data_IF_872144119080
#
_entry.id   IF_872144119080
#
_cell.length_a   1.000
_cell.length_b   1.000
_cell.length_c   1.000
_cell.angle_alpha   90.00
_cell.angle_beta   90.00
_cell.angle_gamma   90.00
#
_symmetry.space_group_name_H-M   'P 1'
#
loop_
_entity.id
_entity.type
_entity.pdbx_description
1 polymer ?
#
# COMPACT_ATOMS: atom_id res chain seq x y z
N UNK A 1 15.18 -10.48 8.63
CA UNK A 1 14.81 -11.08 7.30
C UNK A 1 15.12 -12.24 7.12
N UNK A 2 14.23 -13.27 6.48
CA UNK A 2 14.03 -14.71 6.08
C UNK A 2 15.03 -15.08 5.26
N UNK A 3 15.85 -15.54 4.27
CA UNK A 3 16.62 -15.98 3.23
C UNK A 3 15.30 -16.12 2.40
N UNK A 4 15.37 -15.53 1.10
CA UNK A 4 13.49 -15.02 0.09
C UNK A 4 13.32 -14.59 0.46
N UNK A 5 12.61 -14.05 1.21
CA UNK A 5 11.48 -12.91 1.55
C UNK A 5 12.31 -11.37 1.02
N UNK A 6 11.65 -10.72 0.60
CA UNK A 6 11.48 -9.56 -0.14
C UNK A 6 10.82 -8.42 0.38
N UNK A 7 10.93 -7.34 0.38
CA UNK A 7 10.33 -5.92 0.67
C UNK A 7 9.87 -5.25 -0.03
N UNK A 8 8.37 -5.15 0.00
CA UNK A 8 7.09 -4.40 -0.96
C UNK A 8 6.73 -3.68 -0.75
N UNK A 9 7.00 -2.81 -1.48
CA UNK A 9 5.88 -1.34 -1.12
C UNK A 9 5.00 -0.68 -2.33
N UNK A 10 4.01 -0.09 -1.36
CA UNK A 10 2.68 0.57 -2.14
C UNK A 10 1.86 1.44 -1.17
N UNK A 11 0.34 0.89 -1.68
CA UNK A 11 -0.22 1.57 -1.34
C UNK A 11 -1.71 0.30 -0.40
N UNK A 12 -1.20 1.37 0.20
CA UNK A 12 -2.72 -0.06 1.73
C UNK A 12 -4.15 0.75 1.60
N UNK A 13 -5.35 0.17 1.51
CA UNK A 13 -6.53 0.75 1.94
C UNK A 13 -6.49 1.28 3.41
N UNK A 14 -6.88 2.25 3.47
CA UNK A 14 -7.28 2.32 4.66
C UNK A 14 -8.60 3.19 5.39
N UNK A 15 -9.35 2.52 5.08
CA UNK A 15 -10.88 2.84 4.69
C UNK A 15 -11.19 4.14 4.00
N UNK A 16 -12.58 4.82 4.16
CA UNK A 16 -13.11 6.01 3.23
C UNK A 16 -14.25 6.40 3.29
N UNK A 17 -14.61 6.51 2.52
CA UNK A 17 -15.96 7.13 2.67
C UNK A 17 -16.91 7.27 1.27
N UNK A 18 -18.42 7.12 0.92
CA UNK A 18 -19.12 6.89 0.22
C UNK A 18 -18.83 7.34 -1.41
N UNK A 19 -17.60 8.33 -1.16
CA UNK A 19 -17.31 9.32 -2.15
C UNK A 19 -15.68 8.63 -2.21
N UNK A 20 -15.53 8.28 -1.60
CA UNK A 20 -13.89 8.45 -1.61
C UNK A 20 -13.12 7.37 -1.05
N UNK A 21 -11.78 6.03 -1.64
CA UNK A 21 -11.14 5.46 -0.72
C UNK A 21 -9.73 6.41 -0.25
N UNK A 22 -9.59 6.19 1.05
CA UNK A 22 -8.33 6.44 1.30
C UNK A 22 -7.26 5.50 1.27
N UNK A 23 -6.00 5.52 0.51
CA UNK A 23 -4.87 4.86 0.96
C UNK A 23 -3.35 5.34 1.13
N UNK A 24 -2.93 4.56 2.06
CA UNK A 24 -1.66 5.05 2.84
C UNK A 24 -0.43 4.29 2.27
N UNK A 25 0.56 4.99 1.90
CA UNK A 25 1.71 4.52 1.97
C UNK A 25 2.38 3.53 2.54
N UNK A 26 2.64 2.17 2.05
CA UNK A 26 3.29 1.09 2.95
C UNK A 26 3.69 0.03 2.37
N UNK A 27 5.28 -0.43 3.38
CA UNK A 27 5.97 -1.13 3.38
C UNK A 27 5.45 -2.50 4.05
N UNK A 28 5.67 -3.69 3.25
CA UNK A 28 5.07 -5.19 3.95
C UNK A 28 6.52 -6.38 3.19
N UNK A 29 6.12 -7.57 4.07
CA UNK A 29 6.97 -8.29 3.14
C UNK A 29 6.68 -9.15 2.13
N UNK A 30 7.05 -9.80 1.61
CA UNK A 30 6.67 -10.70 0.92
C UNK A 30 7.94 -12.03 1.49
N UNK A 31 7.03 -13.38 1.56
CA UNK A 31 7.58 -14.33 1.86
C UNK A 31 7.72 -14.96 0.71
N UNK A 32 9.03 -15.69 0.90
CA UNK A 32 9.59 -16.61 -0.28
C UNK A 32 8.59 -17.62 -0.63
N UNK A 33 6.71 -18.15 0.06
CA UNK A 33 5.94 -18.82 -0.38
C UNK A 33 5.40 -17.51 -1.06
N UNK A 34 5.09 -16.17 -1.06
CA UNK A 34 4.62 -15.33 -1.18
C UNK A 34 3.29 -14.40 -1.16
N UNK A 35 3.35 -14.88 0.47
CA UNK A 35 2.20 -14.16 1.32
C UNK A 35 3.12 -12.62 1.69
N UNK A 36 2.35 -11.87 1.68
CA UNK A 36 2.30 -10.39 1.92
C UNK A 36 2.29 -10.49 3.63
N UNK A 37 3.09 -10.15 3.84
CA UNK A 37 2.87 -9.97 5.81
C UNK A 37 3.05 -8.55 6.14
N UNK A 38 2.99 -7.96 7.01
CA UNK A 38 2.74 -6.69 7.59
C UNK A 38 3.50 -6.68 9.31
N UNK A 39 4.64 -6.49 9.18
CA UNK A 39 5.18 -6.54 9.97
C UNK A 39 5.46 -5.04 11.22
N UNK A 40 4.85 -4.19 11.01
CA UNK A 40 4.68 -3.01 11.16
C UNK A 40 3.54 -2.73 12.22
N UNK A 41 2.80 -3.73 11.95
CA UNK A 41 1.10 -3.21 12.49
C UNK A 41 0.15 -4.86 12.60
N UNK A 42 -0.06 -4.62 13.90
CA UNK A 42 -0.84 -6.04 14.01
C UNK A 42 -1.94 -5.95 12.81
N UNK A 43 -2.42 -7.26 12.58
CA UNK A 43 -3.54 -7.59 11.67
C UNK A 43 -4.74 -7.42 11.96
N UNK A 44 -5.50 -6.48 11.24
CA UNK A 44 -6.92 -5.56 11.75
C UNK A 44 -7.86 -6.64 11.18
N UNK A 45 -9.21 -6.61 11.70
CA UNK A 45 -10.09 -7.29 12.01
C UNK A 45 -10.92 -7.43 10.82
N UNK A 46 -10.59 -6.61 9.85
CA UNK A 46 -10.84 -6.55 8.33
C UNK A 46 -10.16 -6.48 7.28
N UNK A 47 -10.22 -7.00 6.07
CA UNK A 47 -9.76 -6.87 4.95
C UNK A 47 -8.83 -5.60 4.54
N UNK A 48 -7.86 -5.45 4.37
CA UNK A 48 -6.81 -4.55 4.11
C UNK A 48 -6.36 -4.84 2.86
N UNK A 49 -6.85 -4.15 1.64
CA UNK A 49 -6.40 -4.11 0.10
C UNK A 49 -5.13 -3.48 -0.35
N UNK A 50 -4.01 -4.44 -0.41
CA UNK A 50 -2.76 -4.11 -0.88
C UNK A 50 -2.52 -3.78 -2.09
N UNK A 51 -2.18 -2.71 -3.14
CA UNK A 51 -1.48 -2.33 -4.46
C UNK A 51 -0.18 -1.79 -4.37
N UNK A 52 0.57 -2.89 -4.99
CA UNK A 52 2.15 -2.71 -5.04
C UNK A 52 2.24 -1.95 -6.08
N UNK A 53 3.34 -1.21 -5.81
CA UNK A 53 3.76 -0.18 -6.75
C UNK A 53 4.23 -0.45 -8.02
N UNK A 54 3.72 0.08 -8.88
CA UNK A 54 4.47 -0.78 -10.65
C UNK A 54 5.84 -0.70 -10.45
N UNK A 55 6.97 -1.43 -11.13
CA UNK A 55 8.21 -0.97 -11.07
C UNK A 55 8.33 -0.23 -12.20
N UNK A 56 7.32 -0.37 -13.70
CA UNK A 56 7.44 0.95 -14.48
C UNK A 56 7.18 1.79 -13.90
N UNK A 57 6.98 2.42 -12.84
CA UNK A 57 6.69 3.80 -12.45
C UNK A 57 7.30 4.21 -11.46
N UNK A 58 8.72 3.82 -11.21
CA UNK A 58 10.03 4.19 -10.82
C UNK A 58 10.36 4.11 -9.05
N UNK A 59 10.73 4.64 -8.59
CA UNK A 59 10.71 4.35 -7.18
C UNK A 59 10.18 4.49 -6.80
N UNK A 60 9.60 4.37 -5.35
CA UNK A 60 7.96 4.70 -4.59
C UNK A 60 8.90 5.32 -3.45
N UNK A 61 9.94 5.69 -3.34
CA UNK A 61 10.24 6.18 -1.97
C UNK A 61 10.31 7.45 -2.62
N UNK A 62 11.29 8.07 -3.76
CA UNK A 62 11.10 9.41 -3.98
C UNK A 62 9.74 9.76 -4.58
N UNK A 63 9.22 9.16 -4.77
CA UNK A 63 7.52 9.43 -4.60
C UNK A 63 6.97 9.87 -3.14
N UNK A 64 7.09 9.14 -2.26
CA UNK A 64 6.90 9.55 -1.18
C UNK A 64 7.56 10.35 -0.36
N UNK A 65 8.68 10.24 -0.43
CA UNK A 65 9.66 11.56 -0.06
C UNK A 65 10.07 12.98 -0.73
N UNK A 66 9.70 12.40 -1.85
CA UNK A 66 9.58 13.66 -2.93
C UNK A 66 8.68 15.16 -2.27
N UNK A 67 8.99 16.41 -3.66
CA UNK A 67 8.30 17.45 -3.29
C UNK A 67 6.92 17.32 -2.22
N UNK A 68 5.65 16.54 -2.94
CA UNK A 68 4.82 16.98 -2.31
C UNK A 68 4.54 15.81 -1.08
N UNK A 69 5.63 15.14 -0.37
CA UNK A 69 5.19 14.26 0.60
C UNK A 69 3.96 13.43 0.84
N UNK A 70 3.78 12.44 -0.75
CA UNK A 70 2.48 12.22 -0.96
C UNK A 70 2.36 10.11 0.11
N UNK A 71 1.96 10.72 2.03
CA UNK A 71 2.32 9.45 2.18
C UNK A 71 0.38 8.99 1.97
N UNK A 72 -0.27 9.98 1.32
CA UNK A 72 -1.84 9.58 1.51
C UNK A 72 -2.52 9.62 0.19
N UNK A 73 -3.16 8.57 -0.30
CA UNK A 73 -3.98 9.31 -1.48
C UNK A 73 -5.51 9.26 -1.34
N UNK A 74 -5.94 9.94 -1.85
CA UNK A 74 -7.85 9.52 -2.09
C UNK A 74 -8.06 9.67 -3.47
N UNK A 75 -8.91 8.28 -3.58
CA UNK A 75 -9.09 8.37 -5.26
C UNK A 75 -10.51 8.57 -5.14
N UNK A 76 -11.20 9.11 -5.90
CA UNK A 76 -12.96 9.27 -5.81
C UNK A 76 -13.25 7.84 -6.81
N UNK A 77 -14.26 7.39 -5.80
CA UNK A 77 -15.34 6.15 -6.23
C UNK A 77 -15.81 7.02 -7.27
N UNK A 78 -16.00 6.46 -8.56
CA UNK A 78 -17.16 6.61 -9.29
C UNK A 78 -18.14 6.38 -9.13
N UNK A 79 -19.76 7.29 -8.93
CA UNK A 79 -20.57 7.70 -8.89
C UNK A 79 -21.74 6.23 -9.58
N UNK A 80 -22.27 5.19 -9.82
CA UNK A 80 -22.28 4.54 -10.09
C UNK A 80 -24.18 5.07 -10.45
N UNK A 81 -24.00 5.43 -11.94
CA UNK A 81 -25.21 6.27 -12.37
C UNK A 81 -26.58 5.13 -13.15
#
# INVERSE_FOLDING_TARGET
MHPGDTAVRGWLSDGGNDAQQRFVSHSLVRTADGELLDVAYPQPSYVRHFVEHPAAAGDFFALVRGELWVSELYVSIPSRS
#
